data_IF_875578768445
#
_entry.id   IF_875578768445
#
_cell.length_a   1.000
_cell.length_b   1.000
_cell.length_c   1.000
_cell.angle_alpha   90.00
_cell.angle_beta   90.00
_cell.angle_gamma   90.00
#
_symmetry.space_group_name_H-M   'P 1'
#
loop_
_entity.id
_entity.type
_entity.pdbx_description
1 polymer ?
#
# COMPACT_ATOMS: atom_id res chain seq x y z
N UNK A 1 -34.96 -0.47 -4.03
CA UNK A 1 -33.99 -0.37 -4.40
C UNK A 1 -34.43 -0.28 -6.13
N UNK A 2 -34.11 0.78 -6.76
CA UNK A 2 -34.46 0.25 -8.49
C UNK A 2 -33.26 -0.43 -8.96
N UNK A 3 -33.62 -2.30 -8.89
CA UNK A 3 -32.94 -3.31 -10.00
C UNK A 3 -33.04 -3.13 -11.20
N UNK A 4 -31.76 -2.18 -11.37
CA UNK A 4 -31.08 -1.61 -13.05
C UNK A 4 -30.81 -3.03 -13.48
N UNK A 5 -31.77 -4.01 -14.66
CA UNK A 5 -31.26 -4.65 -15.82
C UNK A 5 -30.07 -4.78 -16.11
N UNK A 6 -28.81 -5.51 -16.03
CA UNK A 6 -27.60 -5.65 -16.33
C UNK A 6 -27.81 -5.39 -17.98
N UNK A 7 -27.44 -4.20 -18.83
CA UNK A 7 -27.43 -4.25 -20.33
C UNK A 7 -25.66 -3.67 -20.78
N UNK A 8 -25.46 -4.71 -21.62
CA UNK A 8 -24.54 -4.05 -22.54
C UNK A 8 -23.89 -2.28 -23.50
N UNK A 9 -23.28 -2.08 -23.22
CA UNK A 9 -23.09 -1.13 -24.25
C UNK A 9 -21.96 -0.75 -25.34
N UNK A 10 -22.08 -0.09 -25.82
CA UNK A 10 -21.55 0.03 -27.70
C UNK A 10 -19.75 0.14 -26.94
N UNK A 11 -18.89 -0.32 -27.99
CA UNK A 11 -17.71 -0.72 -27.63
C UNK A 11 -16.81 0.46 -27.01
N UNK A 12 -17.29 1.31 -27.76
CA UNK A 12 -16.65 2.89 -27.53
C UNK A 12 -16.67 3.61 -25.58
N UNK A 13 -17.70 2.63 -25.30
CA UNK A 13 -18.14 3.20 -23.92
C UNK A 13 -17.51 2.61 -22.73
N UNK A 14 -16.93 1.07 -23.36
CA UNK A 14 -16.29 0.42 -22.61
C UNK A 14 -15.09 1.20 -21.28
N UNK A 15 -15.24 0.54 -20.04
CA UNK A 15 -14.36 0.75 -19.62
C UNK A 15 -12.90 0.96 -19.87
N UNK A 16 -11.34 1.53 -19.70
CA UNK A 16 -10.05 1.52 -19.86
C UNK A 16 -9.64 1.26 -18.47
N UNK A 17 -8.64 0.03 -18.62
CA UNK A 17 -7.70 -0.56 -17.66
C UNK A 17 -6.19 0.10 -17.66
N UNK A 18 -5.52 0.72 -16.81
CA UNK A 18 -4.11 0.95 -16.70
C UNK A 18 -3.72 0.89 -15.95
N UNK A 19 -2.41 0.54 -15.87
CA UNK A 19 -1.15 0.38 -14.61
C UNK A 19 -0.96 1.62 -13.91
N UNK A 20 -1.20 1.66 -12.61
CA UNK A 20 -0.53 3.04 -11.94
C UNK A 20 0.75 2.13 -11.57
N UNK A 21 2.26 2.33 -11.41
CA UNK A 21 2.91 2.38 -10.88
C UNK A 21 3.64 2.99 -9.92
N UNK A 22 3.21 4.01 -9.48
CA UNK A 22 3.77 5.04 -8.56
C UNK A 22 2.88 4.41 -7.40
N UNK A 23 1.75 3.63 -7.48
CA UNK A 23 0.73 3.88 -6.10
C UNK A 23 1.21 3.63 -4.73
N UNK A 24 2.38 2.60 -4.64
CA UNK A 24 2.97 2.21 -3.42
C UNK A 24 3.92 3.34 -2.95
N UNK A 25 4.28 4.43 -3.69
CA UNK A 25 4.83 5.17 -3.28
C UNK A 25 4.44 6.51 -2.47
N UNK A 26 3.06 6.72 -3.67
CA UNK A 26 1.76 7.84 -2.78
C UNK A 26 1.36 7.38 -1.63
N UNK A 27 1.19 6.15 -1.50
CA UNK A 27 0.76 5.53 -0.38
C UNK A 27 1.71 5.60 0.49
N UNK A 28 3.30 5.04 0.69
CA UNK A 28 4.06 5.94 1.62
C UNK A 28 4.20 7.03 2.15
N UNK A 29 4.37 8.00 1.11
CA UNK A 29 4.26 9.39 1.43
C UNK A 29 2.87 9.61 1.94
N UNK A 30 1.61 9.44 1.91
CA UNK A 30 0.65 10.03 2.72
C UNK A 30 0.72 8.95 4.11
N UNK A 31 1.07 8.13 4.60
CA UNK A 31 1.70 7.54 5.98
C UNK A 31 2.25 8.36 6.50
N UNK A 32 3.54 8.68 5.53
CA UNK A 32 4.59 9.70 6.35
C UNK A 32 3.80 11.51 6.42
N UNK A 33 2.91 11.37 5.71
CA UNK A 33 2.46 12.65 6.37
C UNK A 33 1.24 12.88 7.38
N UNK A 34 0.73 11.80 7.92
CA UNK A 34 -0.46 11.68 8.92
C UNK A 34 0.40 11.51 10.23
N UNK A 35 1.47 11.65 10.28
CA UNK A 35 1.94 11.63 11.49
C UNK A 35 2.65 13.10 11.61
N UNK A 36 3.44 14.17 12.92
CA UNK A 36 3.68 15.25 13.14
C UNK A 36 4.94 15.15 12.18
N UNK A 37 5.16 16.27 11.77
CA UNK A 37 6.52 16.88 11.14
C UNK A 37 7.71 16.17 11.67
N UNK A 38 7.70 16.13 13.28
CA UNK A 38 9.07 16.04 13.69
C UNK A 38 9.17 14.66 14.32
N UNK A 39 7.85 13.87 13.92
CA UNK A 39 8.02 12.77 14.53
C UNK A 39 8.76 11.84 13.75
N UNK A 40 9.90 10.45 14.54
CA UNK A 40 10.42 10.00 14.28
C UNK A 40 10.95 8.55 14.97
N UNK A 41 10.59 7.46 14.43
CA UNK A 41 10.96 6.28 15.09
C UNK A 41 12.51 5.72 15.27
N UNK A 42 13.47 6.66 14.66
CA UNK A 42 14.79 6.58 15.01
C UNK A 42 14.80 6.09 16.63
N UNK A 43 15.95 5.25 16.99
CA UNK A 43 16.21 4.63 18.01
C UNK A 43 15.45 3.17 18.28
N UNK A 44 14.26 3.48 17.46
CA UNK A 44 13.13 2.08 17.71
C UNK A 44 14.11 0.74 17.04
N UNK A 45 13.93 -0.54 17.37
CA UNK A 45 13.94 -1.71 16.49
C UNK A 45 12.88 -2.74 16.89
N UNK A 46 12.01 -2.91 15.72
CA UNK A 46 10.58 -3.12 15.21
C UNK A 46 10.72 -4.79 14.10
N UNK A 47 9.90 -5.91 15.23
CA UNK A 47 9.45 -6.87 14.34
C UNK A 47 8.64 -6.40 13.54
N UNK A 48 8.36 -7.24 12.03
CA UNK A 48 7.00 -6.65 11.11
C UNK A 48 6.97 -8.02 10.58
N UNK A 49 5.36 -8.33 11.01
CA UNK A 49 5.25 -9.32 9.95
C UNK A 49 4.60 -8.79 9.31
N UNK A 50 4.79 -9.21 7.74
CA UNK A 50 3.85 -8.78 6.82
C UNK A 50 2.57 -10.50 6.13
N UNK A 51 2.73 -11.12 6.66
CA UNK A 51 1.64 -12.21 6.92
C UNK A 51 1.54 -12.62 5.40
N UNK A 52 2.62 -12.65 4.57
CA UNK A 52 3.21 -12.99 2.97
C UNK A 52 1.81 -12.01 2.71
N UNK A 53 1.66 -11.33 2.43
CA UNK A 53 0.12 -10.32 2.17
C UNK A 53 0.46 -9.25 1.36
N UNK A 54 -0.40 -8.14 0.74
CA UNK A 54 -0.27 -7.11 0.80
C UNK A 54 0.82 -6.23 0.88
N UNK A 55 1.03 -6.54 2.19
CA UNK A 55 1.78 -5.20 2.49
C UNK A 55 3.29 -5.33 2.51
N UNK A 56 3.50 -6.52 2.16
CA UNK A 56 5.05 -7.64 2.01
C UNK A 56 6.20 -6.51 1.43
N UNK A 57 5.78 -5.34 0.34
CA UNK A 57 6.70 -4.46 0.36
C UNK A 57 6.18 -3.20 1.05
N UNK A 58 5.24 -2.75 1.01
CA UNK A 58 4.53 -0.93 1.54
C UNK A 58 5.14 -0.95 2.95
N UNK A 59 4.65 -1.72 4.10
CA UNK A 59 4.58 -1.75 4.81
C UNK A 59 5.95 -1.45 5.75
N UNK A 60 7.27 -2.29 4.93
CA UNK A 60 8.57 -1.89 5.86
C UNK A 60 8.96 -0.67 5.34
N UNK A 61 8.79 0.43 4.38
CA UNK A 61 9.09 1.27 3.44
C UNK A 61 8.66 2.50 4.80
N UNK A 62 7.22 2.46 4.64
CA UNK A 62 6.80 3.14 5.55
C UNK A 62 7.21 3.30 6.97
N UNK A 63 7.42 2.40 7.63
CA UNK A 63 8.23 2.49 9.02
C UNK A 63 9.67 2.61 8.72
N UNK A 64 10.91 2.00 8.14
CA UNK A 64 12.29 2.30 7.35
C UNK A 64 12.28 4.12 7.41
N UNK A 65 11.29 4.68 6.19
CA UNK A 65 11.09 6.55 6.13
C UNK A 65 11.32 7.20 6.96
N UNK A 66 10.08 6.48 8.27
CA UNK A 66 10.21 7.40 9.15
C UNK A 66 11.53 6.71 10.70
N UNK A 67 12.60 5.96 10.33
CA UNK A 67 13.84 5.56 11.09
C UNK A 67 13.62 4.70 11.67
N UNK A 68 13.29 3.34 11.85
CA UNK A 68 12.89 2.07 12.66
C UNK A 68 13.76 1.24 11.67
N UNK A 69 14.46 0.61 13.18
CA UNK A 69 15.58 -0.72 12.27
C UNK A 69 14.19 -1.56 12.35
N UNK A 70 14.15 -2.36 11.40
CA UNK A 70 13.37 -3.07 11.04
C UNK A 70 14.05 -4.81 11.08
N UNK A 71 13.80 -5.90 11.98
CA UNK A 71 13.69 -7.54 11.38
C UNK A 71 12.16 -7.88 10.76
N UNK A 72 12.07 -8.25 8.87
CA UNK A 72 11.14 -8.16 8.73
C UNK A 72 11.06 -9.94 8.58
N UNK A 73 9.70 -10.43 9.12
CA UNK A 73 9.10 -11.64 8.85
C UNK A 73 8.38 -11.72 7.79
N UNK A 74 7.79 -12.80 7.23
CA UNK A 74 6.63 -13.23 6.47
C UNK A 74 6.42 -12.16 5.31
N UNK A 75 7.10 -12.11 4.61
CA UNK A 75 7.46 -11.19 3.39
C UNK A 75 7.97 -11.19 2.16
N UNK A 76 7.57 -12.35 1.75
CA UNK A 76 8.13 -13.31 0.80
C UNK A 76 6.84 -14.11 -0.18
N UNK A 77 5.63 -13.27 -0.39
CA UNK A 77 4.40 -13.95 -0.89
C UNK A 77 4.88 -14.90 -2.01
N UNK A 78 4.33 -15.62 -2.07
CA UNK A 78 4.66 -17.14 -3.40
C UNK A 78 3.29 -17.11 -4.60
N UNK A 79 2.04 -16.71 -3.87
CA UNK A 79 0.65 -16.50 -4.97
C UNK A 79 -0.54 -16.22 -3.90
#
# INVERSE_FOLDING_TARGET
AVARTFATVDSHALGKAWRVTDAAQRYEEFCRGTVAADFSMRGLRIVLDCAHGATYHVAPRVFQSLGAALTVIGAAPDG
#
